data_IF_600854882657
#
_entry.id   IF_600854882657
#
_cell.length_a   1.000
_cell.length_b   1.000
_cell.length_c   1.000
_cell.angle_alpha   90.00
_cell.angle_beta   90.00
_cell.angle_gamma   90.00
#
_symmetry.space_group_name_H-M   'P 1'
#
loop_
_entity.id
_entity.type
_entity.pdbx_description
1 polymer ?
#
# COMPACT_ATOMS: atom_id res chain seq x y z
N UNK A 1 -8.56 15.44 38.21
CA UNK A 1 -9.74 15.42 37.29
C UNK A 1 -9.80 14.14 36.07
N UNK A 2 -9.94 13.00 36.28
CA UNK A 2 -9.70 12.04 35.74
C UNK A 2 -11.55 12.51 34.56
N UNK A 3 -11.33 12.75 33.71
CA UNK A 3 -12.19 12.92 32.75
C UNK A 3 -12.68 11.70 32.09
N UNK A 4 -13.16 10.28 33.16
CA UNK A 4 -13.43 9.02 32.51
C UNK A 4 -13.95 8.77 31.38
N UNK A 5 -13.61 8.62 29.97
CA UNK A 5 -13.83 8.69 28.44
C UNK A 5 -15.91 8.47 29.02
N UNK A 6 -16.48 9.07 29.12
CA UNK A 6 -17.89 9.33 28.75
C UNK A 6 -18.28 8.95 27.45
N UNK A 7 -18.50 7.58 27.04
CA UNK A 7 -18.58 7.13 25.29
C UNK A 7 -20.02 7.56 25.54
N UNK A 8 -20.31 8.50 24.48
CA UNK A 8 -21.96 8.58 24.66
C UNK A 8 -21.96 7.38 23.56
N UNK A 9 -23.51 7.01 23.47
CA UNK A 9 -24.05 5.75 22.43
C UNK A 9 -23.41 6.03 20.92
N UNK A 10 -23.53 7.63 20.74
CA UNK A 10 -23.49 8.40 19.68
C UNK A 10 -22.11 8.16 19.68
N UNK A 11 -20.68 8.98 20.54
CA UNK A 11 -19.85 8.22 20.28
C UNK A 11 -18.51 7.25 19.75
N UNK A 12 -19.71 6.23 19.79
CA UNK A 12 -19.37 4.94 19.97
C UNK A 12 -19.72 4.26 18.43
N UNK A 13 -21.09 4.74 17.91
CA UNK A 13 -21.78 4.84 16.85
C UNK A 13 -20.31 5.20 15.64
N UNK A 14 -20.17 6.61 15.86
CA UNK A 14 -19.36 7.19 15.27
C UNK A 14 -17.79 6.79 14.98
N UNK A 15 -17.44 5.87 16.02
CA UNK A 15 -16.13 5.26 16.02
C UNK A 15 -16.08 4.14 15.54
N UNK A 16 -17.33 3.47 15.41
CA UNK A 16 -17.53 1.74 14.32
C UNK A 16 -17.80 2.39 12.95
N UNK A 17 -18.60 3.82 12.80
CA UNK A 17 -18.61 3.97 11.41
C UNK A 17 -17.24 4.22 10.43
N UNK A 18 -16.63 5.13 11.61
CA UNK A 18 -15.21 5.11 11.24
C UNK A 18 -14.17 3.98 11.03
N UNK A 19 -13.98 2.86 12.01
CA UNK A 19 -13.44 2.03 11.53
C UNK A 19 -13.66 0.81 10.46
N UNK A 20 -15.21 0.95 10.36
CA UNK A 20 -15.70 0.03 8.61
C UNK A 20 -15.23 0.91 7.39
N UNK A 21 -15.46 2.82 7.78
CA UNK A 21 -14.80 3.24 6.36
C UNK A 21 -13.35 2.74 6.11
N UNK A 22 -12.70 3.02 6.86
CA UNK A 22 -11.11 3.09 6.92
C UNK A 22 -10.58 1.22 6.78
N UNK A 23 -11.26 0.82 7.08
CA UNK A 23 -10.93 -0.75 6.47
C UNK A 23 -11.50 -1.00 5.25
N UNK A 24 -12.76 -0.52 4.81
CA UNK A 24 -13.20 -0.57 3.12
C UNK A 24 -12.31 0.13 2.91
N UNK A 25 -11.62 1.72 2.95
CA UNK A 25 -10.86 1.89 2.07
C UNK A 25 -9.14 1.65 1.96
N UNK A 26 -8.15 0.67 3.04
CA UNK A 26 -7.45 0.00 3.56
C UNK A 26 -7.55 -0.66 2.05
N UNK A 27 -8.44 -1.85 2.71
CA UNK A 27 -8.51 -2.95 1.54
C UNK A 27 -8.64 -3.14 0.16
N UNK A 28 -9.36 -1.62 -0.36
CA UNK A 28 -9.16 -0.82 -1.84
C UNK A 28 -7.85 -0.56 -2.23
N UNK A 29 -7.52 0.67 -1.49
CA UNK A 29 -5.98 0.51 -1.61
C UNK A 29 -4.99 -0.50 -1.40
N UNK A 30 -4.64 -1.44 -1.20
CA UNK A 30 -4.06 -2.34 -0.99
C UNK A 30 -3.96 -3.69 -2.41
N UNK A 31 -5.64 -3.41 -2.72
CA UNK A 31 -5.51 -4.54 -3.88
C UNK A 31 -5.38 -3.41 -4.85
N UNK A 32 -5.34 -1.84 -5.14
CA UNK A 32 -4.81 -1.31 -6.22
C UNK A 32 -3.34 -1.29 -5.89
N UNK A 33 -2.65 -0.94 -4.89
CA UNK A 33 -1.51 -0.96 -4.68
C UNK A 33 -0.33 -2.38 -4.97
N UNK A 34 -1.19 -3.28 -4.69
CA UNK A 34 -0.06 -4.35 -5.45
C UNK A 34 -0.83 -5.51 -6.81
N UNK A 35 -1.14 -4.29 -7.28
CA UNK A 35 -1.46 -5.18 -8.90
C UNK A 35 0.42 -4.53 -10.12
N UNK A 36 0.08 -5.43 -10.49
CA UNK A 36 1.76 -5.33 -11.69
C UNK A 36 1.38 -3.83 -11.72
N UNK A 37 2.58 -3.29 -11.92
CA UNK A 37 2.87 -1.64 -12.49
C UNK A 37 2.69 -1.99 -13.86
N UNK A 38 2.03 -1.42 -14.55
CA UNK A 38 1.92 -1.48 -15.84
C UNK A 38 3.69 -1.15 -16.85
N UNK A 39 4.76 -0.59 -15.90
CA UNK A 39 6.10 -0.46 -16.64
C UNK A 39 7.39 -0.88 -15.88
N UNK A 40 6.51 -1.57 -14.23
CA UNK A 40 7.42 -2.10 -13.38
C UNK A 40 8.56 -2.88 -13.71
N UNK A 41 8.33 -4.23 -14.59
CA UNK A 41 9.33 -4.88 -15.38
C UNK A 41 9.89 -4.23 -16.27
N UNK A 42 9.50 -3.27 -17.18
CA UNK A 42 10.12 -2.54 -17.61
C UNK A 42 11.29 -1.30 -17.84
N UNK A 43 10.74 -0.60 -16.79
CA UNK A 43 11.93 0.09 -15.99
C UNK A 43 12.47 -0.90 -15.48
N UNK A 44 12.07 -1.78 -14.44
CA UNK A 44 13.76 -2.48 -13.96
C UNK A 44 14.72 -3.15 -14.81
N UNK A 45 13.85 -3.54 -15.87
CA UNK A 45 15.32 -3.82 -17.03
C UNK A 45 16.07 -2.93 -17.76
N UNK A 46 14.81 -1.71 -17.84
CA UNK A 46 15.88 0.00 -18.60
C UNK A 46 16.94 -0.02 -17.00
N UNK A 47 16.41 0.37 -16.35
CA UNK A 47 17.64 0.63 -15.18
C UNK A 47 18.98 -0.59 -15.20
N UNK A 48 18.40 -1.61 -15.00
CA UNK A 48 18.88 -2.63 -14.97
C UNK A 48 20.59 -2.55 -16.38
N UNK A 49 19.92 -2.53 -17.69
CA UNK A 49 21.22 -2.07 -18.84
C UNK A 49 21.35 -0.25 -18.43
N UNK A 50 21.01 0.69 -17.93
CA UNK A 50 21.43 1.94 -17.81
C UNK A 50 23.06 1.86 -17.52
N UNK A 51 23.31 0.85 -16.44
CA UNK A 51 25.13 1.19 -15.67
C UNK A 51 25.87 0.38 -17.20
N UNK A 52 25.67 -0.88 -17.24
CA UNK A 52 26.86 -1.52 -18.27
C UNK A 52 25.90 -2.32 -19.28
N UNK A 53 24.97 -2.00 -19.61
CA UNK A 53 24.21 -2.51 -21.02
C UNK A 53 23.67 -3.74 -20.75
N UNK A 54 23.60 -4.60 -19.51
CA UNK A 54 23.31 -5.98 -19.54
C UNK A 54 21.93 -5.56 -18.50
N UNK A 55 21.17 -6.72 -18.93
CA UNK A 55 19.33 -7.01 -18.42
C UNK A 55 19.80 -7.71 -16.87
N UNK A 56 18.42 -7.17 -16.07
CA UNK A 56 19.02 -7.79 -14.96
C UNK A 56 19.48 -9.21 -14.11
N UNK A 57 18.71 -10.24 -15.16
CA UNK A 57 18.74 -11.49 -15.55
C UNK A 57 20.09 -11.98 -15.90
N UNK A 58 20.79 -11.06 -17.03
CA UNK A 58 22.23 -11.18 -17.41
C UNK A 58 23.33 -11.17 -16.06
N UNK A 59 22.65 -9.84 -15.71
CA UNK A 59 23.67 -9.70 -14.15
C UNK A 59 23.90 -10.62 -12.84
N UNK A 60 22.51 -11.16 -12.94
CA UNK A 60 22.78 -12.36 -11.98
C UNK A 60 23.24 -13.79 -12.34
N UNK A 61 23.66 -13.95 -13.81
CA UNK A 61 23.95 -15.09 -14.31
C UNK A 61 25.71 -15.02 -14.21
N UNK A 62 26.18 -13.65 -13.95
CA UNK A 62 27.82 -13.33 -13.62
C UNK A 62 28.04 -13.65 -15.60
#
# INVERSE_FOLDING_TARGET
>A
MDHGRKSSKAGEQAAEGLREATAKEEAKNETKSGHDLAKGADRFEERSKSSDGRSAKEKQKG
#
